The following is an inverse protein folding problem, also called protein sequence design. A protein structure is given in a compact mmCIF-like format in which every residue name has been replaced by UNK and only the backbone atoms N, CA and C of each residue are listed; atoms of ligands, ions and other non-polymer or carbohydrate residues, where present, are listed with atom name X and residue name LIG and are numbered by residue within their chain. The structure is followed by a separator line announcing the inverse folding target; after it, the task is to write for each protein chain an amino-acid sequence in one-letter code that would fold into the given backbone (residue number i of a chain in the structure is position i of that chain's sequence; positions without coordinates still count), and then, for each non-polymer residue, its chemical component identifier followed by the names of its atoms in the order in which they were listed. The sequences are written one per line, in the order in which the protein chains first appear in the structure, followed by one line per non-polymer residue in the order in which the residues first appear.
data_IF_355095737301
#
_entry.id   IF_355095737301
#
_cell.length_a   1.000
_cell.length_b   1.000
_cell.length_c   1.000
_cell.angle_alpha   90.00
_cell.angle_beta   90.00
_cell.angle_gamma   90.00
#
_symmetry.space_group_name_H-M   'P 1'
#
loop_
_entity.id
_entity.type
_entity.pdbx_description
1 polymer ?
#
# COMPACT_ATOMS: atom_id res chain seq x y z
N UNK A 1 8.46 -28.31 1.56
CA UNK A 1 9.62 -27.27 1.99
C UNK A 1 8.48 -25.79 1.16
N UNK A 2 8.55 -24.69 1.84
CA UNK A 2 7.32 -23.69 1.58
C UNK A 2 8.85 -22.75 0.45
N UNK A 3 8.63 -22.20 -0.69
CA UNK A 3 9.15 -21.19 -0.95
C UNK A 3 7.73 -20.06 -1.54
N UNK A 4 8.56 -18.55 -0.91
CA UNK A 4 7.85 -17.44 -1.30
C UNK A 4 7.82 -17.10 -2.47
N UNK A 5 6.99 -17.06 -3.11
CA UNK A 5 7.24 -16.33 -4.54
C UNK A 5 6.41 -14.12 -4.04
N UNK A 6 7.70 -13.67 -4.36
CA UNK A 6 7.36 -12.26 -4.62
C UNK A 6 6.82 -11.41 -5.75
N UNK A 7 6.46 -10.13 -5.23
CA UNK A 7 5.46 -9.69 -6.40
C UNK A 7 6.30 -9.08 -7.83
N UNK A 8 7.60 -9.27 -7.49
CA UNK A 8 8.72 -9.37 -8.94
C UNK A 8 8.89 -10.58 -9.52
N UNK A 9 8.23 -11.81 -8.75
CA UNK A 9 8.82 -13.04 -9.11
C UNK A 9 9.92 -13.44 -8.36
N UNK A 10 10.74 -13.08 -7.82
CA UNK A 10 11.62 -13.61 -6.84
C UNK A 10 11.87 -14.53 -5.86
N UNK A 11 12.51 -15.95 -5.92
CA UNK A 11 11.44 -16.47 -4.90
C UNK A 11 12.48 -16.55 -3.55
N UNK A 12 11.97 -16.85 -2.33
CA UNK A 12 12.59 -16.87 -0.70
C UNK A 12 11.91 -17.80 -0.18
N UNK A 13 12.43 -18.49 0.50
CA UNK A 13 12.41 -19.32 1.50
C UNK A 13 11.70 -18.67 2.76
N UNK A 14 10.29 -19.12 3.38
CA UNK A 14 9.58 -18.99 4.10
C UNK A 14 10.35 -19.36 5.62
N UNK A 15 10.06 -17.87 6.50
CA UNK A 15 10.83 -17.94 7.78
C UNK A 15 9.44 -17.38 8.58
N UNK A 16 9.72 -18.43 9.58
CA UNK A 16 8.21 -17.56 10.59
C UNK A 16 9.09 -16.73 11.28
N UNK A 17 10.91 -16.19 11.63
CA UNK A 17 10.72 -14.46 11.76
C UNK A 17 10.23 -13.28 11.15
N UNK A 18 9.80 -13.76 9.95
CA UNK A 18 9.19 -12.56 8.96
C UNK A 18 7.44 -12.16 9.46
N UNK A 19 6.81 -13.12 9.84
CA UNK A 19 5.44 -13.58 10.22
C UNK A 19 5.74 -12.97 11.66
N UNK A 20 6.26 -13.23 12.48
CA UNK A 20 6.67 -12.92 13.79
C UNK A 20 6.91 -11.69 13.84
N UNK A 21 7.58 -11.08 13.31
CA UNK A 21 7.97 -9.51 12.93
C UNK A 21 7.02 -8.78 12.63
N UNK A 22 5.78 -9.54 11.42
CA UNK A 22 4.84 -8.42 10.70
C UNK A 22 3.52 -8.48 11.87
N UNK A 23 3.41 -9.47 12.87
CA UNK A 23 2.33 -9.72 13.93
C UNK A 23 2.84 -8.72 15.15
N UNK A 24 4.33 -8.98 15.20
CA UNK A 24 4.41 -8.26 16.97
C UNK A 24 4.60 -6.22 16.24
N UNK A 25 4.58 -6.17 15.17
CA UNK A 25 4.61 -4.67 14.81
C UNK A 25 3.14 -3.84 14.75
N UNK A 26 1.98 -5.70 14.45
CA UNK A 26 0.92 -5.07 14.62
C UNK A 26 0.04 -4.66 16.13
N UNK A 27 0.84 -5.70 16.65
CA UNK A 27 -0.01 -5.48 18.33
C UNK A 27 0.92 -4.28 18.93
N UNK A 28 2.20 -3.53 18.63
CA UNK A 28 2.85 -2.61 19.00
C UNK A 28 1.81 -1.28 18.61
N UNK A 29 1.35 -1.16 17.31
CA UNK A 29 0.42 0.08 16.73
C UNK A 29 -0.99 -0.17 17.72
N UNK A 30 -1.63 -1.61 18.11
CA UNK A 30 -2.69 -2.18 18.72
C UNK A 30 -2.74 -1.76 20.49
N UNK A 31 -1.05 -1.31 21.03
CA UNK A 31 -0.62 -1.34 22.13
C UNK A 31 -1.21 -2.48 22.94
N UNK A 32 -1.07 -3.83 22.19
CA UNK A 32 -1.26 -5.07 23.04
C UNK A 32 -0.05 -5.43 22.59
N UNK A 33 1.08 -6.12 24.07
CA UNK A 33 1.52 -6.87 24.30
C UNK A 33 1.27 -8.41 23.85
N UNK A 34 2.58 -8.76 23.07
CA UNK A 34 2.23 -10.24 22.52
C UNK A 34 3.77 -10.77 23.21
N UNK A 35 2.94 -12.23 23.99
CA UNK A 35 4.56 -13.08 24.35
C UNK A 35 5.35 -13.54 23.17
N UNK A 36 6.75 -14.17 23.09
CA UNK A 36 7.39 -14.86 22.22
C UNK A 36 6.96 -15.87 22.06
N UNK A 37 6.25 -16.79 22.93
CA UNK A 37 5.26 -18.08 22.64
C UNK A 37 3.67 -17.77 21.68
N UNK A 38 3.23 -16.87 21.97
CA UNK A 38 2.61 -16.57 20.96
C UNK A 38 3.10 -16.67 19.42
N UNK A 39 3.81 -15.08 19.18
CA UNK A 39 3.61 -15.20 18.18
C UNK A 39 4.68 -16.09 17.19
N UNK A 40 5.26 -16.91 18.27
CA UNK A 40 6.08 -18.65 17.75
C UNK A 40 5.00 -19.21 17.52
N UNK A 41 3.62 -19.63 18.12
CA UNK A 41 2.28 -20.44 17.79
C UNK A 41 1.47 -19.72 16.60
N UNK A 42 1.91 -18.04 16.22
CA UNK A 42 0.45 -17.71 15.50
C UNK A 42 1.94 -18.41 13.71
N UNK A 43 2.67 -17.67 13.57
CA UNK A 43 4.08 -18.39 13.07
C UNK A 43 3.93 -19.90 11.96
N UNK A 44 3.65 -20.41 13.42
CA UNK A 44 3.42 -22.15 12.86
C UNK A 44 2.32 -22.71 12.99
N UNK A 45 1.11 -21.83 13.16
CA UNK A 45 0.10 -22.14 12.72
C UNK A 45 -0.26 -21.21 11.02
N UNK A 46 -0.08 -20.13 10.93
CA UNK A 46 0.49 -20.02 9.44
C UNK A 46 1.57 -20.92 8.10
N UNK A 47 2.06 -21.25 9.22
CA UNK A 47 3.25 -22.41 8.40
C UNK A 47 2.20 -23.81 8.25
N UNK A 48 1.79 -23.72 9.00
CA UNK A 48 0.74 -25.50 8.79
C UNK A 48 -0.48 -25.09 7.81
N UNK A 49 -0.76 -23.79 7.81
CA UNK A 49 -2.16 -23.88 6.88
C UNK A 49 -1.62 -23.48 5.35
N UNK A 50 -0.39 -23.41 5.19
CA UNK A 50 0.45 -23.07 4.00
C UNK A 50 0.94 -24.44 3.61
N UNK A 51 1.10 -25.34 4.34
CA UNK A 51 1.74 -26.53 4.07
C UNK A 51 0.95 -27.36 3.43
N UNK A 52 0.83 -28.43 2.21
CA UNK A 52 -0.34 -29.31 1.65
C UNK A 52 -0.03 -30.43 2.21
N UNK A 53 -1.55 -30.98 2.13
CA UNK A 53 -2.06 -32.29 2.82
C UNK A 53 -0.84 -33.46 2.18
N UNK A 54 -0.10 -33.31 1.28
CA UNK A 54 0.68 -34.27 0.58
C UNK A 54 2.37 -34.04 0.93
N UNK A 55 3.09 -35.07 1.34
CA UNK A 55 4.12 -34.99 1.83
C UNK A 55 5.07 -35.47 0.09
N UNK A 56 6.22 -34.09 0.87
CA UNK A 56 7.54 -34.68 0.06
C UNK A 56 7.93 -33.28 -0.98
N UNK A 57 7.16 -32.20 -1.39
CA UNK A 57 7.02 -31.24 -2.66
C UNK A 57 7.67 -29.81 -1.62
N UNK A 58 8.04 -29.28 -2.91
CA UNK A 58 8.31 -27.72 -3.17
C UNK A 58 6.88 -26.98 -2.81
N UNK A 59 6.41 -26.65 -2.16
CA UNK A 59 4.98 -25.46 -2.61
C UNK A 59 5.83 -24.40 -2.87
N UNK A 60 4.89 -23.51 -3.82
CA UNK A 60 5.41 -22.02 -3.97
C UNK A 60 4.13 -21.69 -3.69
N UNK A 61 4.30 -20.43 -2.73
CA UNK A 61 3.23 -19.62 -2.14
C UNK A 61 3.19 -18.21 -2.63
N UNK A 62 2.19 -17.57 -3.10
CA UNK A 62 2.30 -15.88 -3.53
C UNK A 62 2.87 -15.49 -2.51
N UNK A 63 2.95 -14.11 -2.34
CA UNK A 63 3.21 -13.44 -0.68
C UNK A 63 1.77 -13.26 -0.19
N UNK A 64 0.61 -12.81 -0.99
CA UNK A 64 -0.71 -11.99 -0.93
C UNK A 64 -1.49 -13.25 -0.57
N UNK A 65 -1.18 -14.66 -0.24
CA UNK A 65 -1.55 -15.76 0.10
C UNK A 65 -1.35 -15.88 1.57
N UNK A 66 0.30 -15.73 1.26
CA UNK A 66 0.51 -15.53 3.04
C UNK A 66 0.06 -14.73 4.05
N UNK A 67 -0.23 -13.21 3.11
CA UNK A 67 -0.61 -12.65 3.95
C UNK A 67 -2.53 -12.84 4.61
N UNK A 68 -3.32 -13.31 3.51
CA UNK A 68 -4.34 -13.80 3.77
C UNK A 68 -4.52 -14.92 5.21
N UNK A 69 -3.35 -15.97 4.45
CA UNK A 69 -3.84 -16.86 5.79
C UNK A 69 -2.93 -16.06 7.35
N UNK A 70 -2.23 -15.11 7.31
CA UNK A 70 -2.27 -14.11 8.77
C UNK A 70 -3.58 -13.77 9.38
N UNK A 71 -4.32 -13.14 8.15
CA UNK A 71 -5.48 -12.57 9.14
C UNK A 71 -6.35 -13.23 8.86
N UNK A 72 -6.44 -14.71 8.49
CA UNK A 72 -7.39 -15.54 9.03
C UNK A 72 -6.86 -16.39 10.06
N UNK A 73 -5.40 -16.77 10.32
CA UNK A 73 -5.19 -16.77 11.94
C UNK A 73 -4.99 -16.06 12.67
N UNK A 74 -5.27 -14.56 12.48
CA UNK A 74 -5.10 -13.57 13.49
C UNK A 74 -6.88 -13.47 13.90
N UNK A 75 -7.99 -13.79 12.92
CA UNK A 75 -9.64 -13.84 12.91
C UNK A 75 -9.51 -14.66 14.29
N UNK A 76 -8.83 -15.46 14.23
CA UNK A 76 -9.06 -16.41 14.91
C UNK A 76 -8.78 -16.33 16.53
N UNK A 77 -7.45 -16.11 16.72
CA UNK A 77 -6.67 -15.83 17.88
C UNK A 77 -6.76 -14.39 18.19
N UNK A 78 -6.67 -13.56 17.76
CA UNK A 78 -6.65 -12.25 17.84
C UNK A 78 -7.57 -10.99 16.94
N UNK A 79 -9.00 -11.11 16.81
CA UNK A 79 -9.63 -10.10 15.51
C UNK A 79 -9.23 -8.76 15.65
N UNK A 80 -8.89 -8.15 16.77
CA UNK A 80 -8.50 -6.80 16.94
C UNK A 80 -6.95 -6.43 16.25
N UNK A 81 -5.91 -7.42 16.15
CA UNK A 81 -4.92 -7.56 15.23
C UNK A 81 -5.54 -7.92 13.87
N UNK A 82 -6.12 -8.71 13.57
CA UNK A 82 -6.31 -8.90 12.70
C UNK A 82 -6.88 -7.74 11.59
N UNK A 83 -7.60 -6.73 11.86
CA UNK A 83 -7.93 -5.54 11.50
C UNK A 83 -7.05 -4.37 11.38
N UNK A 84 -6.38 -3.99 12.37
CA UNK A 84 -4.88 -3.24 12.16
C UNK A 84 -4.08 -4.09 11.24
N UNK A 85 -3.80 -5.06 11.05
CA UNK A 85 -2.92 -5.93 10.01
C UNK A 85 -3.39 -5.60 8.60
N UNK A 86 -4.61 -6.11 8.76
CA UNK A 86 -5.63 -5.83 7.30
C UNK A 86 -5.22 -4.08 7.06
N UNK A 87 -5.95 -3.50 7.61
CA UNK A 87 -5.94 -1.80 7.60
C UNK A 87 -4.16 -1.09 6.95
N UNK A 88 -3.12 -1.88 7.63
CA UNK A 88 -1.87 -1.06 7.47
C UNK A 88 -1.36 -1.39 5.98
N UNK A 89 -2.08 -2.95 5.48
CA UNK A 89 -1.44 -3.70 4.22
C UNK A 89 -2.27 -2.68 3.39
N UNK A 90 -3.55 -2.72 3.46
CA UNK A 90 -4.39 -1.96 2.31
C UNK A 90 -3.65 -0.19 2.94
N UNK A 91 -3.29 0.05 3.43
CA UNK A 91 -2.78 1.89 3.70
C UNK A 91 -1.41 1.60 2.71
N UNK A 92 -0.92 0.70 2.83
CA UNK A 92 0.66 0.82 2.43
C UNK A 92 0.21 0.41 0.33
N UNK A 93 -1.20 -0.93 0.54
CA UNK A 93 -1.10 -0.41 -0.76
C UNK A 93 -1.50 0.69 -1.52
N UNK A 94 -2.57 1.23 -0.88
CA UNK A 94 -2.98 2.69 -1.71
C UNK A 94 -1.83 3.40 -1.41
N UNK A 95 -0.81 3.66 -0.57
CA UNK A 95 0.39 4.83 -0.65
C UNK A 95 0.86 4.55 -1.92
N UNK A 96 1.20 3.00 -2.23
CA UNK A 96 2.16 2.98 -3.17
C UNK A 96 1.53 2.83 -4.69
N UNK A 97 0.13 2.59 -4.84
CA UNK A 97 -0.61 2.87 -5.76
C UNK A 97 -0.99 4.38 -6.12
N UNK A 98 -1.02 5.39 -5.30
CA UNK A 98 -1.12 6.65 -5.21
C UNK A 98 0.39 7.47 -5.56
N UNK A 99 1.32 7.41 -5.43
CA UNK A 99 3.03 7.29 -6.26
C UNK A 99 2.99 6.93 -7.79
N UNK A 100 2.80 5.56 -7.50
CA UNK A 100 2.39 4.89 -9.26
C UNK A 100 1.65 5.99 -10.03
N UNK A 101 0.46 6.22 -9.44
CA UNK A 101 -0.13 7.44 -10.48
C UNK A 101 0.60 8.61 -10.42
N UNK A 102 1.01 9.06 -9.56
CA UNK A 102 1.75 10.25 -9.27
C UNK A 102 3.07 10.44 -10.55
N UNK A 103 3.41 9.63 -10.59
CA UNK A 103 4.56 9.01 -11.78
C UNK A 103 4.06 9.27 -12.88
N UNK A 104 3.03 8.41 -13.33
CA UNK A 104 2.48 8.43 -14.74
C UNK A 104 1.67 10.00 -14.74
N UNK A 105 1.07 10.27 -14.45
CA UNK A 105 0.48 11.94 -14.25
C UNK A 105 1.53 12.61 -14.95
N UNK A 106 2.66 12.51 -13.93
CA UNK A 106 3.61 13.40 -14.75
C UNK A 106 4.64 13.61 -15.59
N UNK A 107 4.39 12.04 -15.96
CA UNK A 107 5.01 11.53 -17.28
C UNK A 107 4.22 11.97 -18.39
N UNK A 108 2.93 11.47 -18.14
CA UNK A 108 1.87 12.28 -19.50
C UNK A 108 1.91 13.88 -19.35
N UNK A 109 2.00 14.71 -18.50
CA UNK A 109 2.19 15.67 -18.50
C UNK A 109 3.36 16.41 -19.09
N UNK A 110 4.60 15.90 -18.80
CA UNK A 110 6.10 16.12 -19.67
C UNK A 110 5.53 15.87 -21.03
N UNK A 111 5.37 14.17 -21.20
CA UNK A 111 5.66 14.06 -22.87
C UNK A 111 4.31 14.87 -23.69
N UNK A 112 2.99 14.71 -22.94
CA UNK A 112 2.13 15.60 -23.80
C UNK A 112 1.93 16.84 -24.39
N UNK A 113 2.62 17.76 -23.12
CA UNK A 113 2.60 18.88 -23.20
C UNK A 113 0.90 19.32 -22.59
N UNK A 114 0.81 20.70 -21.64
CA UNK A 114 -0.25 21.29 -21.38
C UNK A 114 -0.73 22.11 -22.62
N UNK A 115 -1.23 21.62 -23.73
CA UNK A 115 -1.78 22.60 -24.89
C UNK A 115 -2.64 23.74 -24.65
N UNK A 116 -3.07 23.11 -23.21
CA UNK A 116 -4.29 24.29 -23.00
C UNK A 116 -3.65 25.43 -22.31
N UNK A 117 -2.37 25.65 -21.70
CA UNK A 117 -1.68 26.41 -21.16
C UNK A 117 -0.41 27.17 -21.95
N UNK A 118 -0.39 27.74 -22.66
CA UNK A 118 -0.07 28.36 -23.78
C UNK A 118 1.49 29.02 -23.37
N UNK A 119 1.04 29.43 -22.06
CA UNK A 119 2.02 30.14 -21.35
C UNK A 119 3.26 29.30 -20.93
N UNK A 120 3.02 28.12 -20.79
CA UNK A 120 4.24 27.50 -20.31
C UNK A 120 4.84 26.11 -21.06
N UNK A 121 6.15 26.83 -21.40
CA UNK A 121 6.44 25.59 -21.99
C UNK A 121 7.45 24.68 -21.56
N UNK A 122 6.66 23.10 -21.57
CA UNK A 122 6.78 21.69 -21.10
C UNK A 122 8.56 20.95 -21.41
N UNK A 123 9.72 22.30 -22.17
CA UNK A 123 10.98 21.45 -22.21
C UNK A 123 11.58 22.98 -21.43
N UNK A 124 11.53 23.29 -20.51
CA UNK A 124 12.23 24.35 -19.52
C UNK A 124 12.10 23.22 -18.26
N UNK A 125 13.15 23.33 -17.73
CA UNK A 125 13.37 22.48 -16.70
C UNK A 125 12.38 23.33 -15.35
N UNK A 126 12.58 24.56 -15.45
CA UNK A 126 11.57 24.95 -13.94
C UNK A 126 10.21 24.88 -14.28
N UNK A 127 10.10 24.98 -15.46
CA UNK A 127 7.98 24.86 -16.33
C UNK A 127 7.98 23.20 -15.49
N UNK A 128 8.80 22.26 -16.03
CA UNK A 128 8.88 21.32 -15.49
C UNK A 128 8.50 20.15 -14.01
N UNK A 129 9.67 21.30 -13.08
CA UNK A 129 9.58 21.07 -11.69
C UNK A 129 7.82 21.82 -11.28
N UNK A 130 7.71 23.31 -11.46
CA UNK A 130 6.70 23.43 -11.09
C UNK A 130 5.24 23.19 -11.63
N UNK A 131 5.36 22.24 -13.08
CA UNK A 131 3.91 21.20 -13.31
C UNK A 131 4.04 19.70 -11.89
N UNK A 132 5.14 19.29 -12.39
CA UNK A 132 4.87 18.28 -11.27
C UNK A 132 4.83 18.85 -9.86
N UNK A 133 5.40 19.82 -9.35
CA UNK A 133 5.18 20.03 -7.74
C UNK A 133 3.34 20.27 -7.80
N UNK A 134 2.95 21.28 -8.78
CA UNK A 134 1.19 21.19 -9.09
C UNK A 134 0.77 19.89 -8.48
N UNK A 135 0.59 18.94 -9.66
CA UNK A 135 0.48 17.84 -9.55
C UNK A 135 0.62 17.08 -8.24
N UNK A 136 1.49 17.36 -7.20
CA UNK A 136 1.38 16.59 -6.22
C UNK A 136 0.15 17.31 -4.97
N UNK A 137 0.46 18.58 -5.34
CA UNK A 137 -0.08 19.30 -4.47
C UNK A 137 -1.71 19.27 -4.74
N UNK A 138 -2.24 18.88 -5.74
CA UNK A 138 -3.75 19.10 -6.03
C UNK A 138 -4.15 17.36 -5.95
N UNK A 139 -2.96 16.62 -6.05
CA UNK A 139 -3.13 15.17 -5.44
C UNK A 139 -3.54 15.14 -3.82
N UNK A 140 -2.14 15.43 -3.30
CA UNK A 140 -2.01 15.20 -1.17
C UNK A 140 -3.71 16.38 -1.16
N UNK A 141 -4.37 17.62 -1.34
CA UNK A 141 -5.35 18.18 -1.04
C UNK A 141 -6.38 17.27 -1.29
N UNK A 142 -6.74 16.78 -2.72
CA UNK A 142 -7.83 15.71 -2.93
C UNK A 142 -7.92 14.02 -2.44
N UNK A 143 -6.74 13.74 -2.21
CA UNK A 143 -6.43 12.35 -1.35
C UNK A 143 -6.40 12.14 0.11
N UNK A 144 -6.20 13.70 0.43
CA UNK A 144 -6.10 13.21 2.46
C UNK A 144 -6.33 14.68 3.14
N UNK A 145 -6.25 15.74 2.40
CA UNK A 145 -6.67 17.16 3.30
C UNK A 145 -8.44 17.28 2.71
N UNK A 146 -8.78 17.03 2.02
CA UNK A 146 -10.14 17.17 1.73
C UNK A 146 -10.91 16.03 2.14
N UNK A 147 -12.14 16.59 2.84
CA UNK A 147 -13.47 15.73 2.70
C UNK A 147 -13.51 14.95 1.58
N UNK A 148 -13.79 13.50 2.02
CA UNK A 148 -14.06 12.69 1.25
C UNK A 148 -14.93 12.97 -0.12
N UNK A 149 -15.77 13.10 0.62
CA UNK A 149 -17.36 13.71 -0.34
C UNK A 149 -16.92 15.28 -1.39
N UNK A 150 -16.29 15.68 -0.73
CA UNK A 150 -15.69 16.84 -1.78
C UNK A 150 -14.78 16.71 -2.70
N UNK A 151 -14.04 15.64 -2.26
CA UNK A 151 -12.72 15.16 -3.33
C UNK A 151 -13.50 13.96 -4.24
N UNK A 152 -14.58 13.45 -3.94
CA UNK A 152 -15.66 12.72 -5.17
C UNK A 152 -15.97 13.69 -5.81
N UNK A 153 -16.86 14.71 -5.30
CA UNK A 153 -17.60 15.68 -5.81
C UNK A 153 -16.86 16.30 -7.60
N UNK A 154 -15.70 16.43 -6.78
CA UNK A 154 -14.85 17.26 -7.73
C UNK A 154 -14.05 16.72 -8.56
N UNK A 155 -13.76 15.17 -8.77
CA UNK A 155 -13.80 14.36 -9.19
C UNK A 155 -14.74 13.97 -10.55
N UNK A 156 -15.92 13.52 -10.35
CA UNK A 156 -17.12 13.22 -10.59
C UNK A 156 -17.37 14.76 -11.59
N UNK A 157 -16.83 15.90 -11.49
CA UNK A 157 -17.33 17.53 -12.02
C UNK A 157 -18.29 17.84 -11.13
N UNK A 158 -18.97 17.02 -10.26
CA UNK A 158 -20.12 18.23 -9.59
C UNK A 158 -20.00 19.40 -9.15
N UNK A 159 -18.56 19.51 -8.64
CA UNK A 159 -18.32 20.90 -8.28
C UNK A 159 -16.91 21.31 -8.76
N UNK A 160 -16.38 22.39 -8.48
CA UNK A 160 -14.97 22.63 -8.73
C UNK A 160 -14.53 23.31 -7.98
N UNK A 161 -13.20 22.71 -7.47
CA UNK A 161 -12.37 23.94 -6.56
C UNK A 161 -11.31 24.27 -6.36
N UNK A 162 -11.35 25.92 -6.06
CA UNK A 162 -10.16 26.12 -7.06
C UNK A 162 -9.26 26.13 -6.20
N UNK A 163 -7.98 27.03 -6.90
CA UNK A 163 -6.43 26.50 -5.88
C UNK A 163 -5.92 25.58 -5.05
N UNK A 164 -6.27 24.18 -6.28
CA UNK A 164 -5.92 23.33 -5.19
C UNK A 164 -4.49 23.11 -4.98
N UNK A 165 -3.67 23.78 -5.85
CA UNK A 165 -2.14 23.67 -6.06
C UNK A 165 -1.41 24.47 -4.95
N UNK A 166 -2.56 25.93 -4.54
CA UNK A 166 -1.82 26.77 -3.87
C UNK A 166 -2.32 26.36 -2.02
N UNK A 167 -2.70 25.74 -1.85
CA UNK A 167 -3.60 25.70 -0.82
C UNK A 167 -2.17 24.62 0.52
N UNK A 168 -0.78 24.46 0.37
CA UNK A 168 0.11 24.10 0.66
C UNK A 168 0.90 24.53 2.03
N UNK A 169 0.27 26.12 1.43
CA UNK A 169 0.88 27.14 2.36
C UNK A 169 0.11 28.01 3.72
#
# INVERSE_FOLDING_TARGET
MIKVMKKDGTLEKFTHSKIERAVNKTALRCNVDLIEPELKSIAVAVERELMPVTEGGVRFVPVAHIHETVIEILNKFRPELSKEYESFRNYKKNVKEHFEQMILDTEQLLHNGDKENANRDSYLIDAQKSMSGEIFSVRNMLDYELPKSASKAHKDGDIYIHDLRDRLY
#
